data_IF_254399962986
#
_entry.id   IF_254399962986
#
_cell.length_a   1.000
_cell.length_b   1.000
_cell.length_c   1.000
_cell.angle_alpha   90.00
_cell.angle_beta   90.00
_cell.angle_gamma   90.00
#
_symmetry.space_group_name_H-M   'P 1'
#
loop_
_entity.id
_entity.type
_entity.pdbx_description
1 polymer ?
#
# COMPACT_ATOMS: atom_id res chain seq x y z
N UNK A 1 -12.38 -26.02 21.53
CA UNK A 1 -12.46 -24.86 20.20
C UNK A 1 -12.46 -23.21 20.46
N UNK A 2 -11.77 -23.03 20.37
CA UNK A 2 -11.90 -21.53 20.69
C UNK A 2 -11.96 -20.98 19.16
N UNK A 3 -13.19 -20.03 18.74
CA UNK A 3 -13.59 -19.26 17.46
C UNK A 3 -12.72 -17.80 17.69
N UNK A 4 -11.54 -17.78 17.12
CA UNK A 4 -11.10 -16.58 17.00
C UNK A 4 -12.22 -15.79 15.89
N UNK A 5 -12.85 -14.62 16.57
CA UNK A 5 -13.54 -13.82 15.43
C UNK A 5 -12.81 -12.55 15.12
N UNK A 6 -12.31 -13.12 13.95
CA UNK A 6 -11.79 -11.86 12.82
C UNK A 6 -12.83 -10.71 12.65
N UNK A 7 -12.75 -9.79 13.50
CA UNK A 7 -13.68 -8.71 13.45
C UNK A 7 -13.26 -7.72 12.50
N UNK A 8 -13.21 -8.04 10.95
CA UNK A 8 -12.88 -6.98 9.91
C UNK A 8 -13.83 -5.75 10.26
N UNK A 9 -13.00 -4.86 10.89
CA UNK A 9 -14.12 -3.20 10.40
C UNK A 9 -13.88 -3.07 9.42
N UNK A 10 -14.92 -2.85 8.53
CA UNK A 10 -15.15 -2.39 7.59
C UNK A 10 -15.24 -0.66 7.91
N UNK A 11 -14.18 -0.31 7.92
CA UNK A 11 -14.56 1.71 7.82
C UNK A 11 -14.80 1.72 6.54
N UNK A 12 -16.43 1.61 6.64
CA UNK A 12 -17.54 2.76 6.06
C UNK A 12 -17.11 4.20 6.17
N UNK A 13 -16.81 4.65 4.72
CA UNK A 13 -16.15 6.15 5.02
C UNK A 13 -17.89 6.37 4.63
N UNK A 14 -18.47 6.81 5.60
CA UNK A 14 -20.12 7.41 5.74
C UNK A 14 -19.47 8.89 5.59
N UNK A 15 -19.45 8.83 3.81
CA UNK A 15 -19.40 9.97 3.15
C UNK A 15 -20.52 10.78 3.92
N UNK A 16 -20.54 11.75 4.83
CA UNK A 16 -22.05 12.62 5.56
C UNK A 16 -21.65 13.65 4.12
N UNK A 17 -23.16 13.81 3.65
CA UNK A 17 -22.94 14.98 2.60
C UNK A 17 -22.53 16.29 2.97
N UNK A 18 -21.54 16.96 3.06
CA UNK A 18 -21.26 18.22 3.89
C UNK A 18 -22.01 19.09 2.78
N UNK A 19 -22.53 20.18 3.21
CA UNK A 19 -23.18 21.10 3.22
C UNK A 19 -22.15 21.64 1.53
N UNK A 20 -23.06 22.30 0.84
CA UNK A 20 -22.34 22.70 -0.53
C UNK A 20 -21.66 24.35 0.26
N UNK A 21 -20.22 24.09 0.13
CA UNK A 21 -19.24 25.74 0.46
C UNK A 21 -20.37 26.78 -0.13
N UNK A 22 -20.44 27.66 0.84
CA UNK A 22 -20.77 29.12 0.46
C UNK A 22 -19.75 30.04 -0.98
N UNK A 23 -20.45 30.77 -1.68
CA UNK A 23 -19.56 30.89 -2.92
C UNK A 23 -18.97 31.59 -2.65
N UNK A 24 -17.10 31.89 -2.61
CA UNK A 24 -16.23 32.21 -2.39
C UNK A 24 -15.46 31.30 -1.00
N UNK A 25 -15.86 30.65 -0.33
CA UNK A 25 -14.62 29.43 0.05
C UNK A 25 -13.97 28.81 -0.66
N UNK A 26 -12.27 28.81 0.42
CA UNK A 26 -11.84 27.80 -1.13
C UNK A 26 -12.01 26.38 -0.41
N UNK A 27 -11.39 25.56 -1.19
CA UNK A 27 -11.55 23.82 -0.66
C UNK A 27 -11.59 23.56 0.83
N UNK A 28 -13.00 23.09 1.25
CA UNK A 28 -12.93 22.47 2.68
C UNK A 28 -13.16 21.31 2.23
N UNK A 29 -11.75 20.66 3.47
CA UNK A 29 -11.66 19.38 3.95
C UNK A 29 -12.48 18.44 4.43
N UNK A 30 -13.06 17.26 4.37
CA UNK A 30 -14.28 16.93 5.06
C UNK A 30 -13.53 17.15 6.39
N UNK A 31 -14.82 17.23 7.83
CA UNK A 31 -14.27 17.72 8.92
C UNK A 31 -13.25 16.28 8.99
N UNK A 32 -12.78 15.43 8.88
CA UNK A 32 -12.31 13.94 9.15
C UNK A 32 -10.71 14.74 8.73
N UNK A 33 -10.72 15.48 7.46
CA UNK A 33 -9.33 15.60 7.01
C UNK A 33 -8.29 16.60 7.50
N UNK A 34 -8.97 18.05 8.46
CA UNK A 34 -8.71 18.56 9.23
C UNK A 34 -7.67 18.23 10.08
N UNK A 35 -7.96 17.01 10.73
CA UNK A 35 -7.21 16.77 11.49
C UNK A 35 -5.20 16.27 11.15
N UNK A 36 -5.53 16.14 9.67
CA UNK A 36 -4.10 15.69 9.20
C UNK A 36 -3.57 16.57 8.26
N UNK A 37 -4.62 18.02 8.36
CA UNK A 37 -3.89 19.04 7.77
C UNK A 37 -2.29 19.51 7.65
N UNK A 38 -2.13 19.44 9.17
CA UNK A 38 -1.01 20.04 9.98
C UNK A 38 -0.12 19.06 9.34
N UNK A 39 -0.07 17.93 8.67
CA UNK A 39 1.31 17.10 8.23
C UNK A 39 2.26 17.47 7.52
N UNK A 40 3.02 18.00 7.85
CA UNK A 40 4.15 18.11 6.69
C UNK A 40 5.07 17.65 5.87
N UNK A 41 4.93 17.21 5.06
CA UNK A 41 5.26 15.88 3.84
C UNK A 41 6.81 16.79 3.58
N UNK A 42 7.35 15.09 3.72
CA UNK A 42 9.09 15.57 3.03
C UNK A 42 9.05 15.47 1.73
N UNK A 43 10.13 17.17 1.15
CA UNK A 43 10.23 16.46 -0.22
C UNK A 43 11.42 16.22 -0.32
N UNK A 44 12.66 15.97 0.80
CA UNK A 44 13.57 15.70 0.25
C UNK A 44 14.14 15.05 -0.61
N UNK A 45 13.68 14.23 -1.49
CA UNK A 45 13.47 13.35 -2.51
C UNK A 45 13.46 13.80 -3.90
N UNK A 46 12.35 14.95 -3.53
CA UNK A 46 12.21 15.30 -5.07
C UNK A 46 13.38 16.72 -4.78
N UNK A 47 13.97 17.29 -4.04
CA UNK A 47 15.00 18.65 -4.00
C UNK A 47 16.11 17.46 -4.82
N UNK A 48 16.73 16.54 -4.43
CA UNK A 48 17.92 15.88 -4.98
C UNK A 48 17.98 16.09 -6.03
N UNK A 49 16.88 15.46 -6.75
CA UNK A 49 16.48 15.46 -8.34
C UNK A 49 16.96 17.12 -9.55
N UNK A 50 16.90 18.06 -8.46
CA UNK A 50 16.87 19.34 -8.79
C UNK A 50 16.22 19.84 -9.56
N UNK A 51 14.59 19.48 -10.08
CA UNK A 51 13.73 20.08 -10.30
C UNK A 51 12.68 21.05 -9.39
N UNK A 52 11.47 21.64 -10.07
CA UNK A 52 10.64 22.29 -9.24
C UNK A 52 9.91 21.40 -8.54
N UNK A 53 9.33 21.91 -7.19
CA UNK A 53 8.36 20.95 -6.46
C UNK A 53 7.41 21.08 -6.91
N UNK A 54 7.15 20.28 -8.06
CA UNK A 54 5.34 19.85 -9.02
C UNK A 54 4.41 19.96 -7.72
N UNK A 55 3.44 20.58 -7.50
CA UNK A 55 2.16 20.11 -6.92
C UNK A 55 1.56 19.20 -7.30
N UNK A 56 1.77 18.24 -7.95
CA UNK A 56 1.13 16.76 -7.90
C UNK A 56 1.43 15.99 -7.06
N UNK A 57 0.34 15.95 -6.31
CA UNK A 57 0.19 15.25 -4.63
C UNK A 57 0.46 13.57 -5.41
N UNK A 58 0.03 13.20 -4.27
CA UNK A 58 0.14 11.57 -3.73
C UNK A 58 -0.79 10.96 -4.74
N UNK A 59 -0.45 9.94 -4.77
CA UNK A 59 -1.11 9.04 -6.36
C UNK A 59 -2.09 8.39 -5.72
N UNK A 60 -2.15 7.30 -4.62
CA UNK A 60 -3.09 6.66 -3.64
C UNK A 60 -2.84 6.83 -2.33
N UNK A 61 -3.44 6.56 -1.03
CA UNK A 61 -3.01 6.55 0.31
C UNK A 61 -3.96 5.61 1.07
N UNK A 62 -3.28 4.67 1.73
CA UNK A 62 -3.31 3.39 2.08
C UNK A 62 -3.43 3.31 3.21
N UNK A 63 -3.96 2.20 3.85
CA UNK A 63 -4.69 2.32 5.72
C UNK A 63 -4.32 0.78 6.71
N UNK A 64 -3.37 0.79 6.79
CA UNK A 64 -3.34 -0.05 7.90
C UNK A 64 -2.67 0.07 9.36
N UNK A 65 -3.08 -0.99 10.25
CA UNK A 65 -2.94 -0.94 12.03
C UNK A 65 -2.04 -2.52 12.20
N UNK A 66 -1.17 -2.10 11.98
CA UNK A 66 0.10 -2.86 12.33
C UNK A 66 0.64 -3.10 13.65
N UNK A 67 1.03 -4.47 14.21
CA UNK A 67 1.12 -4.81 15.69
C UNK A 67 2.86 -4.42 15.49
N UNK A 68 3.06 -3.47 16.22
CA UNK A 68 4.81 -3.19 16.62
C UNK A 68 5.51 -3.97 17.73
N UNK A 69 6.35 -4.17 17.94
CA UNK A 69 6.81 -4.54 19.19
C UNK A 69 7.00 -3.67 20.20
N UNK A 70 6.44 -3.66 21.71
CA UNK A 70 6.81 -2.84 22.55
C UNK A 70 8.70 -2.81 22.89
N UNK A 71 8.85 -1.39 23.05
CA UNK A 71 10.36 -1.10 23.24
C UNK A 71 11.07 -2.48 24.31
N UNK A 72 10.12 -3.01 25.60
CA UNK A 72 10.60 -4.03 26.22
C UNK A 72 11.22 -5.14 25.28
N UNK A 73 11.01 -5.09 24.20
CA UNK A 73 11.79 -6.96 23.45
C UNK A 73 13.06 -6.06 22.51
N UNK A 74 13.36 -5.11 22.36
CA UNK A 74 14.08 -4.71 21.68
C UNK A 74 15.64 -4.93 22.91
N UNK A 75 15.41 -5.18 23.69
CA UNK A 75 16.88 -4.76 24.87
C UNK A 75 17.13 -6.17 25.27
N UNK A 76 17.65 -7.57 24.59
CA UNK A 76 18.40 -8.19 25.43
C UNK A 76 19.33 -9.23 24.53
N UNK A 77 20.33 -8.12 23.84
CA UNK A 77 21.44 -8.60 23.16
C UNK A 77 22.73 -8.15 23.75
N UNK A 78 23.58 -9.14 25.02
CA UNK A 78 25.02 -8.98 25.41
C UNK A 78 25.18 -7.28 26.45
N UNK A 79 24.95 -7.30 27.61
CA UNK A 79 25.55 -6.92 28.32
C UNK A 79 25.83 -7.41 29.60
N UNK A 80 26.99 -8.37 29.97
CA UNK A 80 27.71 -8.63 31.15
C UNK A 80 28.08 -7.28 32.35
N UNK A 81 27.02 -7.41 33.08
CA UNK A 81 27.33 -6.42 34.39
C UNK A 81 26.89 -6.70 35.43
N UNK A 82 27.58 -6.21 36.97
CA UNK A 82 27.36 -6.76 37.74
C UNK A 82 26.37 -6.11 39.09
N UNK A 83 25.31 -6.80 39.58
CA UNK A 83 25.05 -6.11 41.09
C UNK A 83 24.01 -5.48 40.83
N UNK A 84 23.04 -5.75 41.51
CA UNK A 84 21.77 -4.46 42.77
C UNK A 84 20.75 -4.21 42.25
N UNK A 85 19.86 -4.57 43.54
CA UNK A 85 18.30 -4.88 43.98
C UNK A 85 16.92 -5.53 43.15
N UNK A 86 16.53 -6.46 43.14
CA UNK A 86 15.28 -6.77 42.47
C UNK A 86 14.41 -5.77 42.90
N UNK A 87 13.69 -5.12 42.43
CA UNK A 87 12.40 -4.34 42.50
C UNK A 87 11.66 -5.60 41.70
N UNK A 88 10.83 -6.38 42.00
CA UNK A 88 10.01 -7.23 41.09
C UNK A 88 8.98 -6.29 41.00
N UNK A 89 8.36 -5.22 39.88
CA UNK A 89 7.76 -5.06 39.34
C UNK A 89 6.92 -6.12 38.09
N UNK A 90 6.18 -7.13 38.44
CA UNK A 90 5.52 -7.67 37.70
C UNK A 90 5.10 -6.74 36.23
N UNK A 91 6.11 -6.88 35.17
CA UNK A 91 5.80 -6.69 34.05
C UNK A 91 4.90 -7.19 33.26
N UNK A 92 3.70 -6.94 32.99
CA UNK A 92 2.86 -7.40 32.15
C UNK A 92 3.34 -7.55 30.74
N UNK A 93 4.15 -8.45 30.48
CA UNK A 93 4.39 -8.76 28.83
C UNK A 93 3.05 -8.30 27.78
N UNK A 94 3.59 -7.30 27.63
CA UNK A 94 2.13 -6.22 27.27
C UNK A 94 2.76 -6.96 25.59
N UNK A 95 1.65 -7.70 24.87
CA UNK A 95 1.70 -8.34 23.88
C UNK A 95 2.04 -6.96 22.66
N UNK A 96 2.36 -7.22 21.46
CA UNK A 96 2.59 -6.01 20.47
C UNK A 96 1.41 -4.84 20.30
N UNK A 97 1.91 -3.56 20.51
CA UNK A 97 0.96 -2.98 20.28
C UNK A 97 0.13 -2.53 19.27
N UNK A 98 -0.81 -2.40 19.01
CA UNK A 98 -1.42 -2.03 17.64
C UNK A 98 -1.16 -0.61 17.11
N UNK A 99 -0.75 -0.07 16.27
CA UNK A 99 -0.87 1.45 15.55
C UNK A 99 -1.14 1.55 14.43
N UNK A 100 -1.85 2.56 14.21
CA UNK A 100 -2.61 2.67 12.81
C UNK A 100 -1.50 3.61 12.22
N UNK A 101 -1.56 3.06 10.69
CA UNK A 101 -0.82 4.06 9.76
C UNK A 101 -1.51 4.79 8.55
N UNK A 102 -0.88 5.61 7.93
CA UNK A 102 -0.92 5.87 6.50
C UNK A 102 -0.10 5.69 5.79
N UNK A 103 -0.06 5.08 4.79
CA UNK A 103 1.08 5.09 3.94
C UNK A 103 0.35 5.78 2.27
N UNK A 104 1.52 6.68 1.97
CA UNK A 104 0.58 7.86 0.78
C UNK A 104 1.83 7.63 -0.33
N UNK A 105 1.46 7.04 -1.24
CA UNK A 105 1.69 7.25 -2.53
C UNK A 105 2.42 8.76 -2.99
N UNK A 106 3.75 8.50 -3.59
CA UNK A 106 4.17 10.18 -4.23
C UNK A 106 4.70 9.89 -5.41
N UNK A 107 4.21 11.40 -6.48
CA UNK A 107 5.22 10.86 -7.48
C UNK A 107 6.26 11.37 -7.34
N UNK A 108 7.64 10.66 -7.75
CA UNK A 108 8.93 11.26 -7.17
C UNK A 108 9.72 11.44 -5.90
N UNK A 109 8.77 10.99 -5.00
CA UNK A 109 9.12 12.05 -3.26
C UNK A 109 8.83 10.41 -2.31
N UNK A 110 8.78 9.16 -3.21
CA UNK A 110 8.94 7.98 -2.63
C UNK A 110 7.70 7.89 -1.57
N UNK A 111 7.53 6.50 -0.87
CA UNK A 111 6.89 6.05 -0.22
C UNK A 111 6.92 6.86 1.23
N UNK A 112 5.28 7.76 1.67
CA UNK A 112 5.59 8.49 2.88
C UNK A 112 4.68 7.43 4.19
N UNK A 113 5.22 7.29 5.15
CA UNK A 113 4.44 6.83 6.19
C UNK A 113 4.34 7.50 7.02
N UNK A 114 3.34 7.43 7.33
CA UNK A 114 2.56 8.99 8.89
C UNK A 114 2.21 7.52 9.84
N UNK A 115 2.54 7.83 11.14
CA UNK A 115 1.77 7.27 12.37
C UNK A 115 0.12 8.08 12.28
N UNK A 116 -0.57 7.56 12.25
CA UNK A 116 -1.92 8.30 12.46
C UNK A 116 -2.79 7.38 13.73
N UNK A 117 -1.88 6.73 14.80
CA UNK A 117 -2.76 6.52 16.05
C UNK A 117 -3.47 7.07 16.94
N UNK A 118 -2.78 8.34 16.83
CA UNK A 118 -3.52 9.66 17.14
C UNK A 118 -4.04 10.23 16.16
N UNK A 119 -4.79 10.45 15.18
CA UNK A 119 -5.08 11.02 14.28
C UNK A 119 -4.57 12.90 14.72
N UNK A 120 -4.90 13.13 15.76
CA UNK A 120 -5.02 14.85 15.87
C UNK A 120 -3.31 15.03 16.83
N UNK A 121 -2.62 14.38 16.52
CA UNK A 121 -0.71 14.22 16.66
C UNK A 121 -0.36 12.51 16.07
N UNK A 122 -0.93 13.47 14.44
CA UNK A 122 -0.23 12.51 13.16
C UNK A 122 1.24 12.83 12.91
N UNK A 123 2.08 12.06 12.40
CA UNK A 123 3.38 12.12 12.28
C UNK A 123 3.94 11.62 11.13
N UNK A 124 4.63 12.24 10.42
CA UNK A 124 5.38 11.53 9.50
C UNK A 124 6.79 10.76 10.45
N UNK A 125 6.80 9.32 9.52
CA UNK A 125 7.85 8.74 10.66
C UNK A 125 8.51 7.76 9.55
N UNK A 126 8.41 8.05 8.23
CA UNK A 126 9.47 7.25 7.33
C UNK A 126 9.14 8.36 6.08
N UNK A 127 10.36 8.65 5.44
CA UNK A 127 10.20 8.82 3.59
C UNK A 127 11.07 7.57 3.12
N UNK A 128 10.42 6.66 2.59
CA UNK A 128 11.33 5.65 1.92
C UNK A 128 11.53 5.82 0.49
N UNK A 129 12.82 5.94 0.20
CA UNK A 129 13.29 6.53 -1.17
C UNK A 129 12.92 5.11 -2.38
N UNK A 130 11.85 5.42 -3.16
CA UNK A 130 11.43 4.90 -4.34
C UNK A 130 10.52 5.61 -5.07
N UNK A 131 11.89 6.82 -5.61
CA UNK A 131 11.40 7.68 -6.56
C UNK A 131 11.01 7.69 -7.94
N UNK A 132 9.98 6.79 -7.22
CA UNK A 132 9.41 6.73 -9.15
C UNK A 132 8.08 7.03 -10.07
N UNK A 133 7.80 7.05 -10.78
CA UNK A 133 6.89 7.51 -11.19
C UNK A 133 5.12 6.90 -11.00
N UNK A 134 4.06 7.30 -11.07
CA UNK A 134 2.96 6.73 -10.62
C UNK A 134 3.34 6.25 -8.84
N UNK A 135 3.46 5.43 -8.59
CA UNK A 135 3.59 5.08 -6.74
C UNK A 135 2.10 5.00 -6.86
N UNK A 136 1.54 4.40 -7.41
CA UNK A 136 0.69 3.59 -6.31
C UNK A 136 0.34 2.70 -5.65
N UNK A 137 -0.33 2.37 -4.37
CA UNK A 137 0.06 1.70 -3.05
C UNK A 137 -0.87 1.00 -2.51
N UNK A 138 -0.75 -0.09 -2.47
CA UNK A 138 -1.38 -0.95 -1.16
C UNK A 138 -1.13 -1.46 -0.36
N UNK A 139 -1.44 -1.45 1.08
CA UNK A 139 -0.65 -1.67 1.75
C UNK A 139 -1.74 -3.43 1.99
N UNK A 140 -1.13 -4.73 2.55
CA UNK A 140 -1.75 -6.01 2.59
C UNK A 140 -0.89 -6.78 3.63
N UNK A 141 -1.46 -7.81 3.94
CA UNK A 141 -0.92 -8.75 5.21
C UNK A 141 -0.54 -9.51 3.78
N UNK A 142 0.57 -10.79 3.82
CA UNK A 142 1.31 -11.30 3.32
C UNK A 142 1.18 -12.92 4.19
N UNK A 143 0.38 -14.08 4.20
CA UNK A 143 0.54 -15.00 4.85
C UNK A 143 1.91 -15.69 5.36
N UNK A 144 3.02 -15.08 4.36
CA UNK A 144 4.61 -15.36 5.05
C UNK A 144 5.64 -14.42 5.82
N UNK A 145 5.19 -13.41 4.78
CA UNK A 145 5.91 -12.11 4.51
C UNK A 145 5.34 -11.06 6.00
N UNK A 146 4.43 -11.15 6.24
CA UNK A 146 3.89 -10.40 7.01
C UNK A 146 3.27 -9.08 5.96
N UNK A 147 3.19 -8.35 7.31
CA UNK A 147 2.62 -6.87 6.35
C UNK A 147 3.73 -6.02 5.30
N UNK A 148 3.12 -6.44 3.63
CA UNK A 148 3.68 -5.80 2.71
C UNK A 148 2.78 -4.37 1.79
N UNK A 149 3.77 -3.76 1.57
CA UNK A 149 3.37 -2.47 0.68
C UNK A 149 3.61 -2.98 -1.23
N UNK A 150 2.52 -2.80 -1.86
CA UNK A 150 2.54 -2.72 -3.32
C UNK A 150 3.00 -1.31 -3.60
N UNK A 151 3.64 -0.80 -4.38
CA UNK A 151 4.05 0.42 -5.05
C UNK A 151 4.51 0.53 -6.44
N UNK A 152 3.72 0.87 -7.23
CA UNK A 152 3.76 0.67 -8.85
C UNK A 152 4.78 1.32 -9.71
N UNK A 153 5.17 1.14 -10.54
CA UNK A 153 6.39 1.72 -11.69
C UNK A 153 5.74 1.45 -12.91
N UNK A 154 4.61 2.27 -13.32
CA UNK A 154 3.98 2.56 -14.79
C UNK A 154 5.13 2.46 -15.89
N UNK A 155 4.87 2.04 -17.14
CA UNK A 155 6.03 2.74 -18.24
C UNK A 155 5.11 3.90 -19.07
N UNK A 156 5.98 3.95 -19.84
CA UNK A 156 5.80 5.95 -20.39
C UNK A 156 6.51 6.94 -19.45
N UNK A 157 7.06 6.38 -18.00
CA UNK A 157 7.76 7.49 -17.50
C UNK A 157 9.43 6.97 -17.61
N UNK A 158 10.00 8.36 -17.73
CA UNK A 158 11.32 7.87 -17.12
C UNK A 158 11.55 7.12 -16.09
N UNK A 159 12.20 6.34 -15.46
CA UNK A 159 12.54 6.06 -13.81
C UNK A 159 14.06 6.51 -13.65
N UNK A 160 13.92 6.71 -12.41
CA UNK A 160 15.52 7.27 -12.07
C UNK A 160 15.48 6.03 -11.21
N UNK A 161 16.77 5.61 -11.09
CA UNK A 161 17.82 4.69 -9.93
C UNK A 161 17.53 5.66 -8.63
N UNK A 162 16.57 4.67 -7.63
CA UNK A 162 16.02 5.07 -6.14
C UNK A 162 16.60 3.70 -5.50
N UNK A 163 16.36 3.91 -3.81
CA UNK A 163 16.91 3.16 -3.06
C UNK A 163 16.32 1.91 -3.26
N UNK A 164 14.81 1.82 -3.74
CA UNK A 164 14.00 0.61 -4.17
C UNK A 164 13.94 -0.27 -4.91
N UNK A 165 15.00 0.45 -5.95
CA UNK A 165 15.24 -0.56 -7.05
C UNK A 165 17.03 -1.48 -6.81
N UNK A 166 17.57 -0.30 -5.86
CA UNK A 166 18.91 -1.62 -5.22
C UNK A 166 18.39 -2.58 -4.11
N UNK A 167 17.59 -1.93 -3.32
CA UNK A 167 17.19 -3.02 -2.44
C UNK A 167 15.69 -4.27 -3.15
N UNK A 168 15.57 -3.90 -4.09
CA UNK A 168 15.22 -5.28 -4.99
C UNK A 168 15.54 -5.88 -5.85
N UNK A 169 17.44 -5.52 -5.72
CA UNK A 169 18.33 -5.96 -6.77
C UNK A 169 17.19 -5.79 -8.40
N UNK A 170 16.87 -4.66 -8.54
CA UNK A 170 16.59 -4.71 -10.22
C UNK A 170 17.29 -3.18 -10.79
N UNK A 171 17.14 -2.87 -12.20
CA UNK A 171 17.83 -1.77 -12.56
C UNK A 171 16.42 -0.80 -12.63
N UNK A 172 16.71 0.33 -12.69
CA UNK A 172 15.96 1.65 -12.93
C UNK A 172 14.83 1.25 -14.26
N UNK A 173 15.40 1.16 -15.02
CA UNK A 173 14.06 0.73 -16.34
C UNK A 173 13.22 -0.32 -16.03
N UNK A 174 13.37 -0.82 -15.04
CA UNK A 174 11.73 -2.16 -14.75
C UNK A 174 10.32 -1.47 -14.58
N UNK A 175 9.40 -2.50 -14.93
CA UNK A 175 8.25 -1.70 -14.72
C UNK A 175 7.67 -2.51 -14.15
N UNK A 176 6.25 -2.29 -13.35
CA UNK A 176 5.59 -3.26 -12.81
C UNK A 176 5.61 -2.81 -11.06
N UNK A 177 5.46 -3.91 -10.36
CA UNK A 177 5.38 -3.54 -8.81
C UNK A 177 5.86 -3.77 -7.98
N UNK A 178 7.17 -2.89 -7.35
CA UNK A 178 7.50 -2.91 -6.09
C UNK A 178 6.91 -4.30 -4.71
N UNK A 179 7.40 -4.85 -4.23
CA UNK A 179 7.22 -5.70 -3.26
C UNK A 179 8.21 -4.90 -1.38
N UNK A 180 7.62 -4.03 -0.54
CA UNK A 180 8.14 -3.23 0.35
C UNK A 180 7.67 -3.97 1.61
N UNK A 181 8.15 -4.73 1.89
CA UNK A 181 8.20 -5.23 3.80
C UNK A 181 7.97 -3.78 4.60
N UNK A 182 6.77 -3.45 5.24
CA UNK A 182 6.14 -2.64 5.99
C UNK A 182 6.42 -3.15 7.42
N UNK A 183 6.92 -4.32 8.28
CA UNK A 183 6.65 -4.96 9.35
C UNK A 183 6.76 -3.82 10.16
N UNK A 184 8.35 -3.10 10.11
CA UNK A 184 8.52 -1.99 10.76
C UNK A 184 7.98 -0.72 9.75
N UNK A 185 6.87 0.11 10.23
CA UNK A 185 6.95 0.97 9.37
C UNK A 185 7.50 2.19 9.44
N UNK A 186 8.62 2.25 10.29
CA UNK A 186 9.76 3.50 10.34
C UNK A 186 10.82 3.24 9.52
N UNK A 187 10.73 1.98 8.79
CA UNK A 187 12.03 1.40 8.71
C UNK A 187 11.70 0.38 6.99
N UNK A 188 10.86 1.16 6.10
CA UNK A 188 10.11 0.13 4.95
C UNK A 188 12.07 -0.37 4.03
N UNK A 189 11.23 -1.48 3.04
CA UNK A 189 12.30 -2.51 2.68
C UNK A 189 11.98 -2.60 1.49
N UNK A 190 11.76 -2.33 -0.16
CA UNK A 190 11.79 -3.35 -0.68
C UNK A 190 12.44 -4.80 -0.86
N UNK A 191 11.70 -5.71 -0.94
CA UNK A 191 11.90 -6.87 -1.13
C UNK A 191 11.78 -7.73 -1.86
N UNK A 192 11.27 -7.82 -3.37
CA UNK A 192 11.06 -8.06 -4.52
C UNK A 192 10.41 -7.36 -5.19
N UNK A 193 9.88 -7.21 -6.71
CA UNK A 193 9.50 -6.59 -7.59
C UNK A 193 8.76 -7.95 -8.58
N UNK A 194 7.42 -7.67 -9.06
CA UNK A 194 6.94 -8.60 -9.98
C UNK A 194 6.48 -7.25 -11.14
N UNK A 195 7.18 -7.90 -12.04
CA UNK A 195 7.84 -7.46 -13.55
C UNK A 195 6.43 -7.56 -14.43
N UNK A 196 5.91 -6.21 -14.79
CA UNK A 196 4.71 -6.42 -15.91
C UNK A 196 5.23 -5.17 -17.15
N UNK A 197 5.51 -6.40 -18.10
CA UNK A 197 6.15 -5.52 -19.19
C UNK A 197 5.29 -4.32 -19.80
N UNK A 198 3.85 -4.14 -19.74
CA UNK A 198 3.67 -3.06 -20.07
C UNK A 198 3.29 -1.62 -18.07
N UNK A 199 4.11 -1.91 -17.94
CA UNK A 199 4.20 -1.41 -16.36
C UNK A 199 2.96 -1.83 -15.85
N UNK A 200 2.89 -1.14 -14.60
CA UNK A 200 1.49 -1.05 -13.36
C UNK A 200 1.17 0.82 -13.48
N UNK A 201 -0.47 0.56 -13.71
CA UNK A 201 -0.92 2.01 -13.59
C UNK A 201 -1.03 2.22 -12.15
N UNK A 202 -2.48 1.22 -11.78
CA UNK A 202 -2.70 0.81 -10.31
C UNK A 202 -2.84 -1.07 -10.49
N UNK A 203 -2.59 -1.51 -9.22
CA UNK A 203 -2.53 -2.84 -8.70
C UNK A 203 -3.72 -3.17 -7.64
N UNK A 204 -4.26 -4.15 -7.16
CA UNK A 204 -5.02 -4.83 -6.27
C UNK A 204 -4.65 -5.79 -5.97
N UNK A 205 -4.30 -6.07 -4.76
CA UNK A 205 -4.18 -7.99 -4.10
C UNK A 205 -5.07 -8.32 -3.37
N UNK A 206 -5.75 -9.56 -3.73
CA UNK A 206 -6.69 -10.28 -3.27
C UNK A 206 -6.28 -10.22 -1.84
N UNK A 207 -7.54 -10.49 -1.27
CA UNK A 207 -7.74 -9.99 0.25
C UNK A 207 -7.03 -11.21 0.84
N UNK A 208 -6.70 -12.57 0.00
CA UNK A 208 -6.20 -13.33 0.86
C UNK A 208 -4.23 -13.21 0.82
N UNK A 209 -4.20 -11.91 0.44
CA UNK A 209 -2.66 -11.50 0.33
C UNK A 209 -1.49 -12.01 -0.48
N UNK A 210 -2.31 -13.28 -0.94
CA UNK A 210 -1.26 -14.12 -2.28
C UNK A 210 -1.71 -13.66 -3.74
N UNK A 211 -2.43 -12.96 -4.17
CA UNK A 211 -2.68 -12.05 -5.81
C UNK A 211 -2.72 -10.86 -6.20
N UNK A 212 -1.50 -10.64 -6.89
CA UNK A 212 -1.64 -9.24 -7.24
C UNK A 212 -2.27 -9.22 -8.68
N UNK A 213 -3.16 -8.03 -9.21
CA UNK A 213 -4.30 -8.33 -9.98
C UNK A 213 -3.57 -6.75 -10.71
N UNK A 214 -2.99 -6.78 -12.16
CA UNK A 214 -2.61 -5.45 -12.48
C UNK A 214 -3.64 -4.61 -12.98
N UNK A 215 -3.69 -3.19 -13.36
CA UNK A 215 -4.14 -2.36 -13.63
C UNK A 215 -3.39 -1.39 -14.76
N UNK A 216 -3.18 -1.82 -15.90
CA UNK A 216 -2.34 -0.63 -16.80
C UNK A 216 -3.09 0.41 -17.34
N UNK A 217 -3.87 0.62 -17.53
CA UNK A 217 -4.44 2.02 -18.03
C UNK A 217 -4.08 1.96 -19.77
N UNK A 218 -3.57 1.24 -20.31
CA UNK A 218 -2.87 1.40 -21.68
C UNK A 218 -4.30 1.03 -22.49
N UNK A 219 -5.17 0.14 -22.76
CA UNK A 219 -6.24 -0.19 -23.77
C UNK A 219 -6.21 -1.28 -24.26
N UNK A 220 -4.71 -2.43 -23.56
CA UNK A 220 -5.41 -4.14 -24.02
C UNK A 220 -6.65 -4.85 -24.18
N UNK A 221 -7.32 -4.22 -22.57
CA UNK A 221 -8.10 -5.47 -22.03
C UNK A 221 -8.04 -6.34 -21.55
N UNK A 222 -7.01 -6.30 -21.07
CA UNK A 222 -6.41 -7.32 -20.28
C UNK A 222 -5.93 -7.54 -18.51
N UNK A 223 -6.35 -7.97 -17.70
CA UNK A 223 -5.96 -7.57 -16.30
C UNK A 223 -4.77 -8.72 -16.09
N UNK A 224 -3.73 -8.28 -16.17
CA UNK A 224 -2.69 -9.28 -15.62
C UNK A 224 -2.22 -10.22 -14.16
N UNK A 225 -2.47 -11.08 -13.87
CA UNK A 225 -2.46 -11.88 -12.18
C UNK A 225 -1.39 -12.68 -11.77
N UNK A 226 -0.36 -11.49 -10.98
CA UNK A 226 0.77 -12.82 -9.84
C UNK A 226 0.39 -13.53 -9.02
N UNK A 227 0.62 -14.62 -9.01
CA UNK A 227 0.69 -15.26 -7.81
C UNK A 227 1.39 -15.08 -7.40
N UNK A 228 1.89 -14.25 -6.01
CA UNK A 228 2.73 -14.11 -5.15
C UNK A 228 2.71 -14.79 -4.03
N UNK A 229 1.96 -15.85 -3.41
CA UNK A 229 2.36 -16.73 -2.38
C UNK A 229 3.12 -17.21 -2.52
N UNK A 230 4.28 -17.35 -3.44
CA UNK A 230 5.77 -17.97 -2.56
C UNK A 230 6.69 -16.76 -3.47
N UNK A 231 7.01 -15.38 -2.56
CA UNK A 231 7.88 -14.27 -3.47
C UNK A 231 9.17 -14.72 -4.13
N UNK A 232 9.94 -15.88 -3.85
CA UNK A 232 10.88 -16.11 -5.02
C UNK A 232 10.49 -17.13 -6.28
N UNK A 233 9.19 -17.72 -6.69
CA UNK A 233 8.23 -18.29 -7.68
C UNK A 233 6.96 -17.29 -8.11
N UNK A 234 7.17 -16.02 -8.41
CA UNK A 234 5.87 -15.76 -8.81
C UNK A 234 5.63 -15.94 -9.91
N UNK A 235 4.16 -16.47 -10.19
CA UNK A 235 3.68 -16.86 -11.19
C UNK A 235 2.40 -15.79 -12.11
N UNK A 236 1.91 -16.51 -13.38
CA UNK A 236 1.04 -15.35 -14.19
C UNK A 236 0.37 -15.97 -14.86
N UNK A 237 -0.81 -15.15 -14.65
CA UNK A 237 -2.13 -15.43 -15.83
C UNK A 237 -2.74 -13.77 -15.74
N UNK A 238 -3.57 -14.70 -16.97
CA UNK A 238 -4.29 -13.17 -17.10
C UNK A 238 -5.97 -13.09 -17.50
N UNK A 239 -6.42 -12.52 -17.25
CA UNK A 239 -7.97 -12.47 -17.87
C UNK A 239 -8.46 -11.43 -18.66
N UNK A 240 -9.00 -11.66 -19.76
CA UNK A 240 -9.24 -11.14 -20.57
C UNK A 240 -11.17 -10.41 -20.67
N UNK A 241 -11.19 -9.06 -20.22
CA UNK A 241 -12.12 -8.30 -19.49
C UNK A 241 -12.79 -7.46 -20.99
N UNK A 242 -12.51 -7.81 -22.35
CA UNK A 242 -12.68 -7.48 -23.63
C UNK A 242 -12.52 -6.34 -24.17
N UNK A 243 -12.77 -5.07 -23.64
CA UNK A 243 -12.82 -3.77 -23.63
C UNK A 243 -11.69 -3.39 -23.53
N UNK A 244 -11.95 -1.94 -23.23
CA UNK A 244 -9.92 -1.20 -22.56
C UNK A 244 -9.86 -1.62 -21.27
N UNK A 245 -8.62 -1.41 -20.54
CA UNK A 245 -8.17 -2.15 -19.85
C UNK A 245 -8.56 -1.73 -18.47
N UNK A 246 -8.81 -2.55 -17.01
CA UNK A 246 -9.03 -2.05 -16.01
C UNK A 246 -8.01 -0.56 -15.68
N UNK A 247 -9.05 0.30 -14.46
CA UNK A 247 -7.91 1.52 -14.19
C UNK A 247 -7.79 0.97 -12.83
N UNK A 248 -8.97 1.06 -12.22
CA UNK A 248 -8.84 0.38 -10.68
C UNK A 248 -9.75 -1.10 -10.79
N UNK A 249 -9.28 -1.77 -9.54
CA UNK A 249 -9.76 -3.20 -9.21
C UNK A 249 -10.28 -2.94 -7.84
N UNK A 250 -11.26 -3.73 -7.04
CA UNK A 250 -11.61 -3.62 -5.84
C UNK A 250 -12.21 -4.71 -5.57
N UNK A 251 -11.77 -5.71 -4.47
CA UNK A 251 -12.84 -7.03 -4.57
C UNK A 251 -13.13 -6.88 -3.15
N UNK A 252 -14.40 -7.72 -2.67
CA UNK A 252 -15.33 -8.11 -2.06
C UNK A 252 -14.67 -8.45 -0.60
N UNK A 253 -15.06 -8.54 0.58
CA UNK A 253 -13.98 -8.75 2.04
C UNK A 253 -13.62 -9.91 2.12
N UNK A 254 -14.63 -11.26 1.40
CA UNK A 254 -13.95 -12.51 1.06
C UNK A 254 -13.53 -13.14 -0.08
N UNK A 255 -12.77 -11.56 -0.86
CA UNK A 255 -12.37 -12.11 -1.88
C UNK A 255 -13.01 -12.97 -3.32
N UNK A 256 -14.29 -13.37 -3.39
CA UNK A 256 -14.81 -14.16 -4.52
C UNK A 256 -15.23 -13.27 -5.27
N UNK A 257 -15.16 -12.18 -5.24
CA UNK A 257 -15.89 -11.29 -6.14
C UNK A 257 -14.49 -9.76 -6.54
N UNK A 258 -14.67 -9.52 -7.67
CA UNK A 258 -13.59 -8.07 -7.99
C UNK A 258 -14.93 -7.59 -8.65
N UNK A 259 -14.48 -6.55 -8.43
CA UNK A 259 -15.11 -5.22 -9.74
C UNK A 259 -14.22 -4.28 -9.97
N UNK A 260 -14.10 -4.08 -11.61
CA UNK A 260 -13.01 -3.73 -12.32
C UNK A 260 -13.71 -2.77 -12.54
N UNK A 261 -13.21 -0.93 -12.81
CA UNK A 261 -13.80 0.14 -13.53
C UNK A 261 -12.76 0.34 -14.93
N UNK A 262 -13.07 0.14 -15.73
CA UNK A 262 -12.53 0.65 -17.02
C UNK A 262 -13.19 1.45 -17.46
N UNK A 263 -12.27 2.37 -18.83
CA UNK A 263 -12.46 3.53 -18.88
C UNK A 263 -14.32 3.82 -19.69
N UNK A 264 -14.59 2.70 -20.00
CA UNK A 264 -15.75 2.31 -21.33
C UNK A 264 -16.66 1.39 -20.39
N UNK A 265 -16.22 0.95 -19.39
CA UNK A 265 -17.51 -0.46 -19.09
C UNK A 265 -16.48 -0.65 -17.38
N UNK A 266 -17.77 -1.23 -16.79
CA UNK A 266 -17.28 -2.03 -15.63
C UNK A 266 -17.42 -3.58 -15.87
N UNK A 267 -16.64 -4.53 -15.45
CA UNK A 267 -16.65 -5.90 -15.13
C UNK A 267 -17.05 -6.47 -13.94
N UNK A 268 -17.45 -7.65 -13.55
CA UNK A 268 -17.72 -8.03 -12.22
C UNK A 268 -17.04 -9.44 -12.10
N UNK A 269 -16.18 -9.97 -11.72
CA UNK A 269 -15.08 -10.93 -11.87
C UNK A 269 -15.16 -11.77 -10.31
N UNK A 270 -15.86 -13.25 -11.20
CA UNK A 270 -15.36 -14.09 -9.90
C UNK A 270 -14.35 -15.06 -9.71
N UNK A 271 -13.54 -14.64 -8.52
CA UNK A 271 -12.66 -14.59 -8.09
C UNK A 271 -12.31 -15.29 -6.66
N UNK A 272 -13.03 -16.42 -6.66
CA UNK A 272 -13.35 -17.39 -5.74
C UNK A 272 -12.08 -18.65 -6.20
N UNK A 273 -11.89 -18.48 -7.39
CA UNK A 273 -10.12 -18.83 -7.62
C UNK A 273 -9.16 -18.10 -8.48
N UNK A 274 -8.29 -17.01 -7.42
CA UNK A 274 -7.58 -16.03 -7.37
C UNK A 274 -6.72 -16.32 -8.94
N UNK A 275 -5.98 -17.49 -8.78
CA UNK A 275 -5.55 -18.12 -10.14
C UNK A 275 -6.12 -18.52 -11.24
N UNK A 276 -7.25 -18.31 -11.30
CA UNK A 276 -8.72 -18.89 -12.66
C UNK A 276 -9.56 -17.94 -12.70
N UNK A 277 -9.44 -16.33 -12.02
CA UNK A 277 -10.67 -15.96 -12.45
C UNK A 277 -11.25 -15.41 -13.71
N UNK A 278 -12.50 -15.50 -13.34
CA UNK A 278 -13.33 -14.95 -15.18
C UNK A 278 -14.62 -13.94 -14.54
N UNK A 279 -14.54 -13.10 -15.85
CA UNK A 279 -15.88 -12.70 -16.03
C UNK A 279 -17.16 -13.09 -16.34
N UNK A 280 -18.15 -12.21 -15.02
CA UNK A 280 -19.40 -13.07 -15.02
C UNK A 280 -20.41 -11.62 -15.20
N UNK A 281 -20.21 -10.16 -15.51
CA UNK A 281 -21.20 -9.41 -16.10
C UNK A 281 -20.08 -8.48 -16.58
N UNK A 282 -21.12 -7.77 -17.28
CA UNK A 282 -20.56 -6.74 -18.07
C UNK A 282 -21.03 -5.44 -17.75
N UNK A 283 -20.95 -4.17 -17.93
CA UNK A 283 -21.66 -3.15 -17.35
C UNK A 283 -21.15 -2.01 -18.44
N UNK A 284 -22.28 -2.08 -19.51
CA UNK A 284 -21.60 -0.31 -20.13
C UNK A 284 -22.43 0.17 -20.14
#
# INVERSE_FOLDING_TARGET
>A
MKRHLVLATVLVLAIGASPAPAPGGGPVHSDNMQLVDTITWDDAHRAADGRTVDTQGGTDVEFASIPVATTAERGNGQGRGNGGTRSEGRGRDRGPELRDYAFAGTYRNGLQVVDITDPTDARLVATYDCRIMQGDVQVFEHPTAGWLATYTADSGYRQNESRCHTDADIGAAQVGSFLIDVNDPTNPVAIGFVPFAGGSHNQTVHPAGTHLYNSRSDRVGVIEVADITDLDDVRFTSLDIGLNDSHDITFNADGSRAYSAALNHTVIIDTSNPSAPSVVADIV
#
